data_IF_372804917174
#
_entry.id   IF_372804917174
#
_cell.length_a   1.000
_cell.length_b   1.000
_cell.length_c   1.000
_cell.angle_alpha   90.00
_cell.angle_beta   90.00
_cell.angle_gamma   90.00
#
_symmetry.space_group_name_H-M   'P 1'
#
loop_
_entity.id
_entity.type
_entity.pdbx_description
1 polymer ?
#
# COMPACT_ATOMS: atom_id res chain seq x y z
N UNK A 1 5.23 -20.32 4.91
CA UNK A 1 5.33 -20.76 6.64
C UNK A 1 5.05 -19.33 7.24
N UNK A 2 4.26 -19.20 7.75
CA UNK A 2 4.44 -17.64 8.23
C UNK A 2 5.32 -18.23 9.62
N UNK A 3 6.10 -16.91 9.44
CA UNK A 3 7.47 -16.74 10.85
C UNK A 3 6.72 -16.73 12.21
N UNK A 4 7.57 -17.45 12.75
CA UNK A 4 7.23 -17.45 13.83
C UNK A 4 7.14 -15.76 14.65
N UNK A 5 6.00 -15.70 15.36
CA UNK A 5 6.32 -14.75 16.00
C UNK A 5 7.35 -14.23 17.20
N UNK A 6 8.02 -12.71 17.08
CA UNK A 6 8.38 -12.36 17.92
C UNK A 6 8.02 -12.09 19.58
N UNK A 7 8.99 -12.52 20.40
CA UNK A 7 8.62 -12.85 21.93
C UNK A 7 8.59 -10.88 22.12
N UNK A 8 7.88 -10.54 23.25
CA UNK A 8 7.95 -9.07 23.79
C UNK A 8 9.07 -8.71 24.28
N UNK A 9 9.77 -7.93 23.97
CA UNK A 9 11.53 -7.61 24.45
C UNK A 9 12.60 -7.89 23.37
N UNK A 10 12.24 -8.60 22.80
CA UNK A 10 13.32 -9.17 21.32
C UNK A 10 13.90 -7.54 20.98
N UNK A 11 15.18 -7.48 21.11
CA UNK A 11 15.78 -6.23 20.41
C UNK A 11 16.46 -7.15 19.27
N UNK A 12 16.35 -6.72 17.75
CA UNK A 12 17.39 -6.23 16.84
C UNK A 12 17.64 -5.52 15.90
N UNK A 13 18.91 -5.75 15.59
CA UNK A 13 19.98 -4.74 14.79
C UNK A 13 19.65 -5.11 13.07
N UNK A 14 19.83 -3.87 12.85
CA UNK A 14 19.98 -4.68 11.10
C UNK A 14 20.92 -3.51 10.13
N UNK A 15 21.38 -3.57 9.46
CA UNK A 15 21.99 -3.16 8.28
C UNK A 15 20.90 -1.60 7.73
N UNK A 16 20.86 -0.67 8.06
CA UNK A 16 19.92 0.57 7.12
C UNK A 16 20.26 0.21 5.78
N UNK A 17 19.25 0.80 4.65
CA UNK A 17 19.18 0.83 3.35
C UNK A 17 19.25 2.30 3.01
N UNK A 18 18.98 2.24 1.63
CA UNK A 18 19.72 3.37 1.37
C UNK A 18 17.58 4.15 0.87
N UNK A 19 17.20 5.41 0.96
CA UNK A 19 15.55 5.52 1.39
C UNK A 19 15.01 6.18 -0.29
N UNK A 20 15.87 5.92 -0.93
CA UNK A 20 15.16 6.46 -2.44
C UNK A 20 16.36 5.70 -3.51
N UNK A 21 15.98 5.45 -4.89
CA UNK A 21 17.23 4.81 -6.08
C UNK A 21 18.06 6.57 -6.32
N UNK A 22 18.11 7.58 -5.68
CA UNK A 22 19.06 8.60 -5.81
C UNK A 22 19.54 8.54 -4.65
N UNK A 23 19.98 7.69 -3.57
CA UNK A 23 20.54 7.78 -2.67
C UNK A 23 21.71 7.37 -2.81
N UNK A 24 22.87 6.98 -2.33
CA UNK A 24 23.90 6.52 -2.02
C UNK A 24 23.74 4.86 -2.45
N UNK A 25 24.29 3.72 -3.02
CA UNK A 25 23.97 2.61 -2.97
C UNK A 25 24.26 1.83 -1.78
N UNK A 26 24.83 2.44 -0.76
CA UNK A 26 25.43 1.81 0.65
C UNK A 26 25.23 2.50 1.62
N UNK A 27 24.91 2.04 2.68
CA UNK A 27 24.78 3.63 4.26
C UNK A 27 25.58 3.50 4.91
N UNK A 28 26.09 2.32 4.99
CA UNK A 28 27.43 1.69 5.90
C UNK A 28 26.71 1.82 7.23
N UNK A 29 25.67 2.10 7.59
CA UNK A 29 25.00 2.47 8.56
C UNK A 29 24.07 0.90 9.92
N UNK A 30 23.82 1.10 10.74
CA UNK A 30 23.34 -0.17 11.44
C UNK A 30 22.07 0.73 12.45
N UNK A 31 21.30 -0.19 13.10
CA UNK A 31 19.99 0.63 13.64
C UNK A 31 19.38 -0.74 14.15
N UNK A 32 18.57 -0.37 15.54
CA UNK A 32 18.00 -1.28 16.30
C UNK A 32 17.09 -1.08 16.07
N UNK A 33 15.68 -2.14 16.58
CA UNK A 33 14.24 -2.16 17.23
C UNK A 33 13.66 -3.06 18.15
N UNK A 34 12.85 -2.41 19.21
CA UNK A 34 12.50 -3.45 19.56
C UNK A 34 11.31 -3.90 19.47
N UNK A 35 10.71 -5.23 19.76
CA UNK A 35 9.06 -5.79 19.77
C UNK A 35 8.61 -5.09 20.91
N UNK A 36 7.81 -4.76 21.09
CA UNK A 36 7.32 -4.28 22.15
C UNK A 36 5.66 -5.05 22.57
N UNK A 37 5.08 -5.94 21.88
CA UNK A 37 4.19 -6.89 21.76
C UNK A 37 3.68 -7.41 20.63
N UNK A 38 3.11 -8.64 21.03
CA UNK A 38 2.88 -9.56 19.65
C UNK A 38 1.33 -10.44 20.30
N UNK A 39 0.49 -10.10 19.10
CA UNK A 39 -0.62 -11.29 19.53
C UNK A 39 -1.20 -11.50 18.01
N UNK A 40 -2.06 -12.80 18.03
CA UNK A 40 -2.27 -12.97 16.81
C UNK A 40 -2.29 -12.51 15.18
N UNK A 41 -2.67 -11.03 15.70
CA UNK A 41 -3.01 -10.56 14.27
C UNK A 41 -1.68 -9.63 14.02
N UNK A 42 -1.24 -9.01 15.10
CA UNK A 42 0.00 -7.92 14.98
C UNK A 42 0.83 -7.87 16.14
N UNK A 43 1.91 -7.42 15.06
CA UNK A 43 3.30 -7.03 16.19
C UNK A 43 3.72 -6.03 16.42
N UNK A 44 3.94 -5.27 17.42
CA UNK A 44 4.22 -3.79 17.69
C UNK A 44 5.83 -3.92 17.76
N UNK A 45 6.37 -2.86 16.67
CA UNK A 45 7.67 -2.27 17.06
C UNK A 45 8.06 -0.91 17.35
N UNK A 46 9.15 -0.81 18.09
CA UNK A 46 9.79 0.93 18.15
C UNK A 46 11.36 0.62 17.63
N UNK A 47 10.98 1.76 16.65
CA UNK A 47 13.01 2.16 16.32
C UNK A 47 13.65 2.87 17.43
N UNK A 48 14.89 2.29 17.96
CA UNK A 48 15.48 3.13 18.93
C UNK A 48 16.57 3.56 18.26
N UNK A 49 16.62 4.95 19.22
CA UNK A 49 17.28 6.27 19.27
C UNK A 49 19.08 6.20 18.89
N UNK A 50 18.99 5.65 18.04
CA UNK A 50 20.48 5.18 17.39
C UNK A 50 21.42 4.62 16.33
N UNK A 51 22.38 5.38 15.73
CA UNK A 51 23.07 4.85 14.48
C UNK A 51 24.59 4.48 14.56
N UNK A 52 24.81 3.65 14.38
CA UNK A 52 26.14 2.83 14.78
C UNK A 52 27.36 2.67 12.99
N UNK A 53 28.13 2.47 13.20
CA UNK A 53 29.20 2.19 11.76
C UNK A 53 29.63 1.40 12.01
N UNK A 54 28.91 0.15 12.59
CA UNK A 54 29.48 -1.57 13.23
C UNK A 54 27.88 -1.73 13.59
N UNK A 55 27.58 -3.21 13.71
CA UNK A 55 26.77 -4.00 14.80
C UNK A 55 26.63 -3.82 15.91
N UNK A 56 25.55 -3.08 16.00
CA UNK A 56 25.33 -2.80 17.87
C UNK A 56 25.80 -4.13 18.55
N UNK A 57 26.20 -3.92 19.74
CA UNK A 57 25.89 -5.38 20.78
C UNK A 57 24.25 -4.60 21.67
N UNK A 58 24.01 -6.20 22.54
CA UNK A 58 23.04 -5.62 23.51
C UNK A 58 23.58 -4.13 24.28
N UNK A 59 24.58 -4.37 24.74
CA UNK A 59 25.04 -3.31 25.96
C UNK A 59 25.11 -2.08 25.06
N UNK A 60 25.07 -1.41 24.00
CA UNK A 60 25.25 -0.62 23.27
C UNK A 60 23.69 0.09 23.30
N UNK A 61 22.47 -1.18 23.26
CA UNK A 61 21.06 -0.94 22.72
C UNK A 61 20.12 -0.98 24.51
N UNK A 62 20.63 -1.48 25.07
CA UNK A 62 20.33 -1.43 26.13
C UNK A 62 19.36 -0.18 27.18
N UNK A 63 20.15 0.60 26.91
CA UNK A 63 19.64 2.35 27.84
C UNK A 63 18.69 3.14 26.47
N UNK A 64 18.89 2.65 25.72
CA UNK A 64 18.57 3.50 24.22
C UNK A 64 16.71 3.52 24.49
N UNK A 65 16.87 5.20 24.31
CA UNK A 65 15.05 5.41 24.34
C UNK A 65 14.43 5.35 22.78
N UNK A 66 13.26 5.25 22.79
CA UNK A 66 12.50 5.12 21.35
C UNK A 66 13.39 6.40 20.49
N UNK A 67 13.09 6.05 18.97
CA UNK A 67 13.63 7.36 18.50
C UNK A 67 12.11 8.13 18.24
N UNK A 68 12.32 9.53 17.94
CA UNK A 68 11.26 10.56 17.67
C UNK A 68 12.04 11.05 16.20
N UNK A 69 10.86 11.11 15.71
CA UNK A 69 10.82 11.37 13.92
C UNK A 69 10.78 13.28 14.06
N UNK A 70 11.60 13.55 13.58
CA UNK A 70 11.65 15.33 13.25
C UNK A 70 11.56 15.33 11.60
N UNK A 71 11.85 14.67 10.94
CA UNK A 71 12.52 14.85 9.53
C UNK A 71 11.29 15.47 8.84
N UNK A 72 11.48 15.80 7.90
CA UNK A 72 10.31 16.70 7.01
C UNK A 72 8.72 17.79 8.00
N UNK A 73 7.89 16.89 7.77
CA UNK A 73 6.52 17.34 8.47
C UNK A 73 6.28 16.36 10.00
N UNK A 74 7.29 15.71 10.65
CA UNK A 74 7.28 15.13 11.66
C UNK A 74 7.65 16.27 12.94
N UNK A 75 6.72 16.10 13.90
CA UNK A 75 6.74 17.30 14.79
C UNK A 75 7.52 16.14 16.22
N UNK A 76 7.95 15.09 16.10
CA UNK A 76 9.22 14.59 17.20
C UNK A 76 7.98 13.58 17.58
N UNK A 77 7.03 12.83 16.80
CA UNK A 77 6.20 11.34 17.04
C UNK A 77 7.26 10.38 17.14
N UNK A 78 6.89 9.93 18.31
CA UNK A 78 8.13 8.13 18.63
C UNK A 78 7.19 7.31 17.65
N UNK A 79 8.35 6.76 17.01
CA UNK A 79 8.69 6.14 15.84
C UNK A 79 8.29 4.65 16.35
N UNK A 80 7.33 4.06 16.70
CA UNK A 80 6.54 3.37 17.34
C UNK A 80 5.58 3.05 16.05
N UNK A 81 5.26 1.59 15.40
CA UNK A 81 4.16 0.85 14.59
C UNK A 81 3.64 -0.40 14.47
N UNK A 82 2.62 -0.70 14.13
CA UNK A 82 2.28 -1.63 14.31
C UNK A 82 2.42 -2.87 12.75
N UNK A 83 2.82 -4.03 12.70
CA UNK A 83 3.05 -4.79 11.70
C UNK A 83 2.08 -5.74 11.69
N UNK A 84 1.55 -6.13 10.70
CA UNK A 84 0.36 -7.48 10.15
C UNK A 84 1.25 -8.77 10.67
N UNK A 85 0.96 -9.51 11.18
CA UNK A 85 1.48 -10.84 11.86
C UNK A 85 1.75 -11.70 10.22
N UNK A 86 0.52 -11.79 9.64
CA UNK A 86 0.61 -11.74 8.26
C UNK A 86 1.97 -11.30 7.40
N UNK A 87 2.01 -10.39 7.38
CA UNK A 87 3.79 -9.64 6.92
C UNK A 87 4.89 -9.50 7.40
N UNK A 88 4.97 -9.52 9.09
CA UNK A 88 5.95 -10.49 9.47
C UNK A 88 7.03 -11.17 9.21
N UNK A 89 8.22 -10.44 8.52
CA UNK A 89 9.40 -11.12 7.90
C UNK A 89 10.93 -9.78 8.32
N UNK A 90 11.51 -11.01 9.00
CA UNK A 90 12.76 -10.80 9.04
C UNK A 90 14.08 -10.31 7.88
N UNK A 91 13.04 -10.57 6.61
CA UNK A 91 13.67 -10.56 5.21
C UNK A 91 13.63 -9.21 4.24
N UNK A 92 12.60 -8.16 4.95
CA UNK A 92 12.33 -7.15 4.69
C UNK A 92 13.78 -5.72 5.24
N UNK A 93 14.36 -6.64 6.11
CA UNK A 93 15.71 -5.72 6.38
C UNK A 93 17.52 -6.39 6.17
N UNK A 94 18.23 -5.46 5.84
CA UNK A 94 19.12 -6.01 5.65
C UNK A 94 20.26 -6.27 6.93
N UNK A 95 21.21 -8.14 6.71
CA UNK A 95 22.02 -7.84 8.06
C UNK A 95 21.35 -8.40 8.81
N UNK A 96 19.73 -8.48 9.28
CA UNK A 96 19.52 -8.73 10.71
C UNK A 96 19.86 -9.87 11.31
N UNK A 97 20.22 -9.25 12.89
CA UNK A 97 20.59 -10.04 14.14
C UNK A 97 19.54 -9.70 15.06
N UNK A 98 19.13 -10.74 15.80
CA UNK A 98 19.08 -10.89 17.15
C UNK A 98 20.06 -10.32 18.23
N UNK A 99 19.60 -9.59 19.15
CA UNK A 99 20.79 -9.27 19.92
C UNK A 99 20.33 -10.10 21.28
N UNK A 100 18.67 -10.32 21.73
CA UNK A 100 18.26 -10.76 22.86
C UNK A 100 16.88 -10.00 23.38
N UNK A 101 16.07 -10.69 24.08
CA UNK A 101 15.36 -9.71 24.89
C UNK A 101 16.01 -8.64 25.93
N UNK A 102 15.26 -7.85 26.29
CA UNK A 102 15.21 -6.63 27.14
C UNK A 102 14.04 -6.63 27.69
N UNK A 103 13.99 -6.14 29.08
CA UNK A 103 12.87 -5.48 29.71
C UNK A 103 12.26 -4.41 28.93
N UNK A 104 11.05 -4.53 29.19
CA UNK A 104 9.91 -3.26 28.63
C UNK A 104 9.81 -2.41 29.46
N UNK A 105 10.02 -1.18 29.50
CA UNK A 105 9.51 -0.47 30.22
C UNK A 105 7.80 0.33 30.30
N UNK A 106 7.22 0.93 31.19
CA UNK A 106 6.13 0.89 31.67
C UNK A 106 5.67 2.02 29.92
N UNK A 107 6.43 2.90 29.80
CA UNK A 107 6.16 3.57 28.40
C UNK A 107 5.95 2.82 27.49
N UNK A 108 6.50 1.91 27.04
CA UNK A 108 6.61 0.92 26.08
C UNK A 108 5.42 0.02 26.01
N UNK A 109 5.08 -0.97 27.28
CA UNK A 109 3.68 -1.06 27.12
C UNK A 109 2.67 -0.34 26.85
N UNK A 110 2.58 0.74 27.16
CA UNK A 110 1.44 1.77 27.06
C UNK A 110 1.78 1.93 25.76
N UNK A 111 2.36 2.18 24.83
CA UNK A 111 2.64 1.96 23.22
C UNK A 111 1.94 1.09 22.61
N UNK A 112 1.93 -0.28 23.19
CA UNK A 112 1.77 -1.48 22.67
C UNK A 112 0.17 -1.54 22.91
N UNK A 113 -0.05 -1.31 23.94
CA UNK A 113 -1.52 -1.30 24.41
C UNK A 113 -2.73 -0.63 23.76
N UNK A 114 -1.87 0.71 23.27
CA UNK A 114 -2.33 1.82 22.57
C UNK A 114 -3.32 1.32 21.05
N UNK A 115 -1.82 1.07 20.38
CA UNK A 115 -1.86 0.16 19.05
C UNK A 115 -2.99 -0.69 18.96
N UNK A 116 -2.38 -2.05 19.79
CA UNK A 116 -3.40 -3.00 19.92
C UNK A 116 -5.33 -2.38 20.46
N UNK A 117 -5.63 -1.33 20.85
CA UNK A 117 -6.80 -1.15 20.92
C UNK A 117 -6.99 0.22 19.82
N UNK A 118 -6.71 0.35 18.49
CA UNK A 118 -6.65 1.07 17.46
C UNK A 118 -6.87 2.69 18.18
N UNK A 119 -6.01 3.43 19.21
CA UNK A 119 -6.39 4.45 19.56
C UNK A 119 -5.87 5.73 18.69
N UNK A 120 -6.05 7.08 18.51
CA UNK A 120 -5.87 8.00 17.58
C UNK A 120 -4.61 8.02 18.32
N UNK A 121 -3.76 8.23 16.70
CA UNK A 121 -2.23 7.81 16.92
C UNK A 121 -1.59 6.71 16.86
N UNK A 122 -2.54 5.58 16.35
CA UNK A 122 -2.08 4.31 16.05
C UNK A 122 -1.17 4.75 14.51
N UNK A 123 0.06 3.53 13.98
CA UNK A 123 0.48 3.61 12.69
C UNK A 123 0.69 2.01 12.76
N UNK A 124 0.53 1.68 11.50
CA UNK A 124 0.39 0.56 10.45
C UNK A 124 1.40 0.64 9.49
N UNK A 125 2.43 -0.09 9.33
CA UNK A 125 3.13 -0.31 8.32
C UNK A 125 3.36 -1.84 8.17
N UNK A 126 4.67 -2.29 6.77
CA UNK A 126 5.96 -3.47 7.23
C UNK A 126 7.67 -3.39 8.29
N UNK A 127 7.83 -3.63 8.08
CA UNK A 127 9.11 -3.67 9.20
C UNK A 127 10.07 -2.77 8.45
N UNK A 128 9.65 -2.74 7.25
CA UNK A 128 10.75 -1.64 6.50
C UNK A 128 10.46 -0.36 6.94
N UNK A 129 9.18 0.22 7.57
CA UNK A 129 9.53 1.07 8.58
C UNK A 129 10.10 1.54 9.34
N UNK A 130 10.72 0.49 9.68
CA UNK A 130 12.11 0.64 10.74
C UNK A 130 13.12 1.40 10.35
N UNK A 131 13.80 0.63 8.78
CA UNK A 131 14.43 1.29 8.16
C UNK A 131 14.21 3.18 7.72
N UNK A 132 13.04 3.30 7.20
CA UNK A 132 12.88 4.60 6.83
C UNK A 132 13.09 5.68 8.03
N UNK A 133 12.25 4.95 9.37
CA UNK A 133 12.64 5.95 10.72
C UNK A 133 14.21 6.33 10.88
N UNK A 134 15.13 4.95 11.08
CA UNK A 134 16.38 5.40 11.47
C UNK A 134 17.38 6.03 10.78
N UNK A 135 17.25 5.23 9.63
CA UNK A 135 18.20 5.82 8.25
C UNK A 135 17.68 7.67 7.68
N UNK A 136 16.33 8.09 7.84
CA UNK A 136 15.44 9.31 7.52
C UNK A 136 16.02 10.19 9.09
N UNK A 137 16.14 9.47 10.00
CA UNK A 137 16.32 10.73 10.95
C UNK A 137 17.86 10.99 11.14
N UNK A 138 18.21 10.17 10.79
CA UNK A 138 19.84 10.28 10.70
C UNK A 138 20.30 11.37 9.51
N UNK A 139 19.99 10.91 8.36
CA UNK A 139 20.33 11.88 7.21
C UNK A 139 19.44 13.22 7.53
N UNK A 140 18.53 13.31 7.84
CA UNK A 140 17.89 14.87 8.68
C UNK A 140 18.96 15.71 9.35
N UNK A 141 19.14 14.81 10.03
CA UNK A 141 20.55 15.34 11.45
C UNK A 141 21.95 15.74 11.06
N UNK A 142 22.17 14.67 9.37
CA UNK A 142 23.34 15.00 9.24
C UNK A 142 23.72 15.13 7.88
N UNK A 143 22.85 15.16 7.04
CA UNK A 143 22.94 15.06 5.48
C UNK A 143 21.62 15.49 4.91
N UNK A 144 20.55 16.99 5.37
CA UNK A 144 19.57 17.03 5.05
C UNK A 144 19.43 18.10 3.85
N UNK A 145 20.22 18.86 3.57
CA UNK A 145 19.99 19.20 2.00
C UNK A 145 19.80 18.10 1.08
N UNK A 146 21.01 17.30 1.23
CA UNK A 146 20.89 15.80 0.16
C UNK A 146 19.60 15.11 0.27
N UNK A 147 19.26 14.61 1.31
CA UNK A 147 17.85 14.13 1.30
C UNK A 147 16.93 14.83 1.08
N UNK A 148 16.65 16.27 1.07
CA UNK A 148 15.24 17.01 0.97
C UNK A 148 15.83 17.15 -0.99
N UNK A 149 16.94 17.20 -1.95
CA UNK A 149 16.96 16.83 -3.16
C UNK A 149 16.73 15.70 -3.56
N UNK A 150 16.73 14.67 -2.82
CA UNK A 150 16.49 13.34 -3.33
C UNK A 150 15.34 13.51 -2.91
N UNK A 151 14.46 13.40 -2.32
CA UNK A 151 13.25 13.42 -1.96
C UNK A 151 12.29 14.62 -3.08
N UNK A 152 12.70 15.34 -3.39
CA UNK A 152 12.20 16.03 -4.49
C UNK A 152 12.53 15.43 -5.83
N UNK A 153 13.01 14.82 -6.01
CA UNK A 153 13.68 13.93 -7.45
C UNK A 153 12.18 12.65 -7.35
N UNK A 154 12.46 11.96 -6.17
CA UNK A 154 11.31 10.75 -6.22
C UNK A 154 10.15 11.74 -6.38
N UNK A 155 9.53 12.94 -5.75
CA UNK A 155 8.48 13.23 -6.52
C UNK A 155 8.17 13.53 -7.52
N UNK A 156 9.30 14.11 -8.06
CA UNK A 156 9.38 14.87 -9.41
C UNK A 156 9.00 13.35 -10.74
N UNK A 157 9.65 12.25 -10.10
CA UNK A 157 10.13 11.35 -10.86
C UNK A 157 8.34 10.02 -10.62
N UNK A 158 7.71 10.18 -9.56
CA UNK A 158 6.62 9.94 -9.16
C UNK A 158 5.44 10.53 -9.95
N UNK A 159 5.48 12.40 -9.96
CA UNK A 159 4.61 12.89 -10.96
C UNK A 159 4.56 12.82 -12.48
N UNK A 160 5.63 12.77 -12.65
CA UNK A 160 6.13 12.18 -14.47
C UNK A 160 5.64 11.03 -14.58
N UNK A 161 5.33 10.00 -13.77
CA UNK A 161 5.00 8.54 -14.13
C UNK A 161 3.54 8.80 -14.25
N UNK A 162 2.80 9.82 -13.56
CA UNK A 162 0.86 9.74 -13.20
C UNK A 162 0.72 10.59 -14.57
N UNK A 163 1.61 11.41 -14.96
CA UNK A 163 1.28 12.29 -15.73
C UNK A 163 1.49 11.56 -17.36
N UNK A 164 2.16 10.91 -17.22
CA UNK A 164 2.39 10.24 -18.45
C UNK A 164 1.36 8.52 -18.58
N UNK A 165 1.14 8.45 -17.46
CA UNK A 165 0.07 7.30 -17.43
C UNK A 165 -1.70 7.91 -17.67
N UNK A 166 -1.83 9.24 -17.32
CA UNK A 166 -2.47 10.15 -17.76
C UNK A 166 -2.69 10.29 -18.88
N UNK A 167 -1.86 11.02 -19.63
CA UNK A 167 -1.79 10.95 -20.84
C UNK A 167 -2.03 10.18 -21.80
N UNK A 168 -1.23 8.94 -21.62
CA UNK A 168 -1.48 7.49 -22.55
C UNK A 168 -3.29 7.14 -22.22
N UNK A 169 -3.66 7.32 -20.98
CA UNK A 169 -5.44 7.46 -20.74
C UNK A 169 -5.76 8.03 -21.41
N UNK A 170 -5.84 9.60 -21.59
CA UNK A 170 -6.43 10.35 -22.11
C UNK A 170 -6.09 9.73 -23.43
N UNK A 171 -5.28 9.64 -24.70
CA UNK A 171 -5.07 8.92 -25.39
C UNK A 171 -5.87 8.22 -25.79
N UNK A 172 -5.91 6.93 -24.73
CA UNK A 172 -7.02 5.88 -25.41
C UNK A 172 -8.10 6.41 -25.20
N UNK A 173 -8.58 6.43 -24.57
CA UNK A 173 -10.09 6.90 -24.31
C UNK A 173 -10.73 7.98 -25.85
N UNK A 174 -9.76 8.81 -26.48
CA UNK A 174 -10.06 9.48 -28.11
C UNK A 174 -10.14 8.37 -28.49
N UNK A 175 -9.67 7.50 -29.02
CA UNK A 175 -9.58 6.31 -29.80
C UNK A 175 -10.54 5.56 -29.93
N UNK A 176 -10.86 5.04 -28.49
CA UNK A 176 -12.03 3.81 -28.22
C UNK A 176 -13.06 3.71 -28.64
N UNK A 177 -13.01 3.04 -29.35
CA UNK A 177 -14.75 2.35 -29.89
C UNK A 177 -14.94 0.84 -28.96
N UNK A 178 -16.61 0.32 -29.62
CA UNK A 178 -17.27 -0.90 -28.90
C UNK A 178 -16.34 -1.78 -29.22
N UNK A 179 -15.83 -1.80 -30.52
CA UNK A 179 -15.06 -3.03 -30.82
C UNK A 179 -13.70 -3.71 -29.93
N UNK A 180 -13.00 -2.23 -29.95
CA UNK A 180 -11.85 -2.39 -29.11
C UNK A 180 -12.07 -2.84 -28.01
N UNK A 181 -12.94 -2.10 -27.20
CA UNK A 181 -13.39 -2.96 -26.08
C UNK A 181 -13.79 -4.58 -26.04
N UNK A 182 -14.80 -5.09 -27.12
CA UNK A 182 -15.07 -6.11 -27.28
C UNK A 182 -14.09 -7.50 -27.10
N UNK A 183 -12.85 -6.87 -28.40
CA UNK A 183 -11.73 -7.86 -28.53
C UNK A 183 -10.70 -7.76 -27.08
N UNK A 184 -10.74 -6.79 -26.40
CA UNK A 184 -9.67 -7.04 -25.55
C UNK A 184 -10.45 -8.05 -24.47
N UNK A 185 -9.21 -8.32 -23.24
CA UNK A 185 -9.53 -9.57 -22.47
C UNK A 185 -9.49 -7.93 -21.36
N UNK A 186 -10.59 -7.82 -20.72
CA UNK A 186 -10.84 -7.27 -19.03
C UNK A 186 -10.38 -7.94 -17.74
N UNK A 187 -9.37 -7.42 -16.94
CA UNK A 187 -8.88 -7.97 -16.11
C UNK A 187 -7.89 -8.96 -16.56
N UNK A 188 -7.13 -8.63 -17.70
CA UNK A 188 -5.83 -9.62 -18.10
C UNK A 188 -4.96 -10.09 -17.11
N UNK A 189 -4.76 -9.42 -16.16
CA UNK A 189 -3.76 -8.64 -14.72
C UNK A 189 -4.33 -9.61 -13.54
N UNK A 190 -5.63 -10.65 -14.03
CA UNK A 190 -5.82 -11.10 -12.53
C UNK A 190 -5.53 -12.36 -12.95
N UNK A 191 -4.49 -12.45 -12.64
CA UNK A 191 -3.58 -14.12 -12.23
C UNK A 191 -3.91 -14.89 -10.87
N UNK A 192 -4.01 -15.99 -11.31
CA UNK A 192 -4.72 -17.07 -10.08
C UNK A 192 -4.32 -16.44 -8.77
N UNK A 193 -2.78 -15.65 -8.55
CA UNK A 193 -2.14 -16.22 -7.64
C UNK A 193 -2.77 -15.03 -6.43
N UNK A 194 -2.63 -15.64 -5.30
CA UNK A 194 -3.37 -14.18 -4.14
C UNK A 194 -2.36 -12.75 -3.99
N UNK A 195 -2.87 -11.54 -4.12
CA UNK A 195 -3.92 -11.52 -3.71
C UNK A 195 -5.23 -11.14 -5.00
N UNK A 196 -5.29 -11.74 -5.89
CA UNK A 196 -6.07 -11.83 -6.64
C UNK A 196 -7.34 -12.28 -6.63
N UNK A 197 -8.29 -11.84 -7.18
CA UNK A 197 -9.49 -12.97 -7.16
C UNK A 197 -9.53 -14.37 -7.67
N UNK A 198 -10.22 -14.93 -7.78
CA UNK A 198 -10.34 -16.72 -8.57
C UNK A 198 -10.49 -16.59 -9.59
N UNK A 199 -10.04 -17.54 -9.77
CA UNK A 199 -10.43 -18.13 -11.51
C UNK A 199 -11.95 -17.87 -11.62
N UNK A 200 -12.53 -18.42 -11.26
CA UNK A 200 -14.20 -18.00 -11.67
C UNK A 200 -14.69 -16.89 -11.22
N UNK A 201 -14.31 -16.06 -10.43
CA UNK A 201 -14.65 -14.77 -10.38
C UNK A 201 -14.20 -14.13 -10.97
N UNK A 202 -12.87 -13.86 -12.10
CA UNK A 202 -12.21 -13.10 -12.50
C UNK A 202 -12.96 -13.46 -14.27
N UNK A 203 -13.53 -14.37 -14.17
CA UNK A 203 -14.17 -15.27 -15.52
C UNK A 203 -15.82 -14.42 -15.58
N UNK A 204 -16.48 -14.84 -14.54
CA UNK A 204 -17.58 -13.85 -14.47
C UNK A 204 -17.48 -12.33 -14.29
N UNK A 205 -16.24 -11.83 -14.05
CA UNK A 205 -16.03 -10.19 -14.24
C UNK A 205 -15.83 -10.03 -15.83
N UNK A 206 -15.30 -10.90 -16.85
CA UNK A 206 -14.99 -10.42 -18.23
C UNK A 206 -16.24 -10.70 -18.59
N UNK A 207 -17.36 -11.59 -18.18
CA UNK A 207 -18.52 -12.37 -18.66
C UNK A 207 -19.85 -10.78 -18.91
N UNK A 208 -19.63 -10.26 -17.34
CA UNK A 208 -20.37 -9.52 -16.95
C UNK A 208 -19.93 -7.85 -17.94
N UNK A 209 -19.03 -7.66 -18.05
CA UNK A 209 -18.29 -6.46 -19.06
C UNK A 209 -18.52 -6.73 -20.14
N UNK A 210 -18.15 -8.12 -20.94
CA UNK A 210 -18.40 -8.17 -22.42
C UNK A 210 -20.40 -7.87 -22.58
N UNK A 211 -20.86 -8.34 -21.48
CA UNK A 211 -22.34 -8.30 -21.83
C UNK A 211 -22.73 -7.09 -21.55
N UNK A 212 -22.15 -6.05 -21.22
CA UNK A 212 -22.98 -4.74 -20.67
C UNK A 212 -22.36 -3.44 -22.43
N UNK A 213 -20.98 -3.67 -22.29
CA UNK A 213 -20.32 -3.37 -23.60
C UNK A 213 -21.45 -4.01 -24.99
N UNK A 214 -21.84 -4.78 -24.66
CA UNK A 214 -22.72 -5.35 -26.25
C UNK A 214 -23.78 -5.03 -26.11
N UNK A 215 -24.19 -4.78 -24.65
CA UNK A 215 -25.71 -3.70 -24.44
C UNK A 215 -25.85 -2.20 -24.44
N UNK A 216 -24.59 -1.75 -24.18
CA UNK A 216 -24.26 -0.38 -24.59
C UNK A 216 -24.17 -0.25 -26.06
N UNK A 217 -23.54 -1.23 -26.73
CA UNK A 217 -23.09 -1.04 -28.45
C UNK A 217 -24.67 -0.94 -28.84
N UNK A 218 -25.63 -1.91 -28.29
CA UNK A 218 -27.03 -2.46 -29.09
C UNK A 218 -27.86 -0.87 -28.66
N UNK A 219 -27.63 0.07 -27.39
CA UNK A 219 -28.44 1.22 -27.50
C UNK A 219 -28.15 1.87 -28.95
N UNK A 220 -27.36 2.16 -29.58
CA UNK A 220 -26.71 2.97 -30.67
C UNK A 220 -25.76 4.16 -30.49
N UNK A 221 -25.53 5.02 -31.36
CA UNK A 221 -24.46 5.97 -31.69
C UNK A 221 -24.98 7.03 -30.01
N UNK A 222 -25.81 7.50 -29.43
CA UNK A 222 -25.99 8.51 -29.10
C UNK A 222 -27.63 7.90 -27.86
N UNK A 223 -26.77 7.12 -26.97
CA UNK A 223 -27.92 6.29 -26.04
C UNK A 223 -28.37 7.21 -25.14
N UNK A 224 -29.61 7.30 -24.92
CA UNK A 224 -30.37 8.22 -23.76
C UNK A 224 -29.45 7.91 -22.42
N UNK A 225 -29.08 8.74 -21.27
CA UNK A 225 -28.45 8.54 -20.12
C UNK A 225 -28.51 7.97 -19.08
N UNK A 226 -30.10 7.67 -19.26
CA UNK A 226 -31.01 6.59 -18.47
C UNK A 226 -30.83 5.35 -18.84
N UNK A 227 -30.81 4.89 -20.50
CA UNK A 227 -30.32 3.58 -20.91
C UNK A 227 -29.25 3.12 -20.18
N UNK A 228 -28.33 3.89 -20.49
CA UNK A 228 -26.50 3.76 -20.37
C UNK A 228 -26.62 3.56 -18.83
N UNK A 229 -26.96 4.26 -17.88
CA UNK A 229 -27.26 4.29 -16.45
C UNK A 229 -27.77 3.07 -15.81
N UNK A 230 -28.74 2.36 -16.45
CA UNK A 230 -29.36 1.54 -16.24
C UNK A 230 -28.32 0.26 -16.33
N UNK A 231 -27.61 0.03 -17.43
CA UNK A 231 -26.69 -0.99 -18.05
C UNK A 231 -24.93 -0.78 -17.22
N UNK A 232 -24.97 0.50 -16.74
CA UNK A 232 -23.50 0.36 -15.87
C UNK A 232 -24.13 0.13 -14.36
N UNK A 233 -25.62 0.71 -13.87
CA UNK A 233 -25.81 0.04 -12.70
C UNK A 233 -25.95 -1.34 -12.39
N UNK A 234 -26.30 -2.13 -13.41
CA UNK A 234 -26.29 -3.13 -13.21
C UNK A 234 -25.15 -4.11 -13.16
N UNK A 235 -24.59 -3.30 -13.99
CA UNK A 235 -22.62 -4.53 -13.92
C UNK A 235 -22.25 -3.86 -12.42
N UNK A 236 -22.41 -2.77 -12.06
CA UNK A 236 -21.85 -2.55 -10.91
C UNK A 236 -22.70 -3.13 -9.87
N UNK A 237 -23.58 -3.82 -9.66
CA UNK A 237 -24.49 -4.40 -9.15
C UNK A 237 -24.19 -6.03 -8.70
N UNK A 238 -23.95 -6.72 -9.98
CA UNK A 238 -22.77 -7.62 -10.36
C UNK A 238 -21.68 -7.80 -9.60
N UNK A 239 -20.56 -6.45 -9.60
CA UNK A 239 -19.56 -6.67 -8.50
C UNK A 239 -20.20 -6.76 -7.03
N UNK A 240 -20.82 -6.00 -7.03
CA UNK A 240 -21.41 -5.74 -5.41
C UNK A 240 -21.56 -7.02 -4.87
N UNK A 241 -22.42 -8.22 -5.52
CA UNK A 241 -23.22 -9.11 -5.33
C UNK A 241 -21.55 -10.07 -5.32
N UNK A 242 -21.32 -10.61 -6.28
CA UNK A 242 -20.09 -10.87 -6.40
C UNK A 242 -18.69 -10.84 -4.92
N UNK A 243 -18.54 -9.88 -4.75
CA UNK A 243 -17.54 -9.75 -3.85
C UNK A 243 -18.15 -9.60 -2.07
N UNK A 244 -19.12 -9.89 -2.16
CA UNK A 244 -19.92 -10.48 -0.94
C UNK A 244 -20.27 -11.94 -0.89
N UNK A 245 -20.62 -12.26 -2.27
CA UNK A 245 -19.99 -14.08 -2.38
C UNK A 245 -18.81 -14.24 -1.62
N UNK A 246 -17.97 -13.63 -2.64
CA UNK A 246 -16.57 -13.53 -2.40
C UNK A 246 -15.77 -13.92 -1.12
N UNK A 247 -16.80 -12.99 0.02
CA UNK A 247 -15.93 -12.22 1.25
C UNK A 247 -15.09 -11.29 1.12
N UNK A 248 -15.61 -10.70 0.49
CA UNK A 248 -14.53 -9.26 -0.23
C UNK A 248 -13.04 -9.58 -1.37
N UNK A 249 -13.01 -9.60 -2.02
CA UNK A 249 -12.30 -10.20 -2.73
C UNK A 249 -11.73 -9.04 -4.00
N UNK A 250 -12.45 -7.93 -3.68
CA UNK A 250 -12.50 -6.73 -4.65
C UNK A 250 -11.37 -5.86 -4.09
N UNK A 251 -10.07 -5.48 -3.55
CA UNK A 251 -9.20 -4.68 -3.14
C UNK A 251 -8.68 -4.02 -4.04
N UNK A 252 -7.90 -3.05 -3.41
CA UNK A 252 -7.49 -1.54 -4.43
C UNK A 252 -7.14 -1.59 -5.72
N UNK A 253 -6.41 -3.24 -5.96
CA UNK A 253 -6.32 -3.35 -7.55
C UNK A 253 -7.11 -3.36 -8.43
N UNK A 254 -8.31 -4.44 -8.09
CA UNK A 254 -9.36 -4.93 -8.59
C UNK A 254 -10.23 -3.36 -8.89
N UNK A 255 -10.20 -2.53 -7.25
CA UNK A 255 -11.00 -1.51 -8.10
C UNK A 255 -11.00 -0.75 -8.89
N UNK A 256 -9.33 -0.14 -8.68
CA UNK A 256 -9.25 0.77 -9.99
C UNK A 256 -9.21 -0.17 -11.31
N UNK A 257 -9.11 -1.17 -11.68
CA UNK A 257 -9.52 -1.89 -12.72
C UNK A 257 -10.81 -1.94 -13.48
N UNK A 258 -11.69 -1.88 -12.25
CA UNK A 258 -13.23 -2.28 -12.61
C UNK A 258 -13.54 -0.95 -12.88
N UNK A 259 -13.20 0.49 -11.74
CA UNK A 259 -13.42 1.44 -12.18
C UNK A 259 -13.30 2.46 -13.55
N UNK A 260 -11.54 1.70 -13.91
CA UNK A 260 -11.13 2.56 -15.30
C UNK A 260 -12.39 1.61 -16.20
N UNK A 261 -12.32 0.27 -16.60
CA UNK A 261 -13.36 0.07 -17.23
C UNK A 261 -14.92 0.38 -17.15
N UNK A 262 -15.52 0.92 -16.21
CA UNK A 262 -16.50 1.56 -16.07
C UNK A 262 -16.51 2.98 -17.10
N UNK A 263 -15.38 3.81 -16.96
CA UNK A 263 -15.14 4.81 -17.15
C UNK A 263 -15.07 5.12 -18.32
N UNK A 264 -14.84 3.79 -19.42
CA UNK A 264 -14.24 3.51 -20.62
C UNK A 264 -15.77 3.15 -21.14
N UNK A 265 -16.25 2.62 -20.46
CA UNK A 265 -17.50 1.82 -21.37
C UNK A 265 -18.50 3.16 -21.21
N UNK A 266 -18.58 3.94 -20.14
CA UNK A 266 -19.15 5.36 -19.83
C UNK A 266 -18.94 6.50 -21.12
N UNK A 267 -17.43 6.57 -21.46
CA UNK A 267 -16.76 7.50 -22.38
C UNK A 267 -17.49 7.23 -23.45
N UNK A 268 -17.52 5.64 -24.65
CA UNK A 268 -17.44 4.97 -25.29
C UNK A 268 -19.07 5.48 -25.69
N UNK A 269 -20.07 5.63 -24.60
CA UNK A 269 -21.24 5.54 -24.68
C UNK A 269 -21.87 7.30 -24.34
N UNK A 270 -20.93 8.09 -24.81
CA UNK A 270 -20.76 9.34 -24.38
C UNK A 270 -21.54 10.35 -23.02
N UNK A 271 -21.56 9.02 -22.38
CA UNK A 271 -22.06 9.67 -20.75
C UNK A 271 -20.70 9.96 -19.78
N UNK A 272 -20.06 10.64 -19.90
CA UNK A 272 -19.04 10.85 -19.20
C UNK A 272 -19.59 11.22 -17.62
N UNK A 273 -20.58 12.24 -16.98
CA UNK A 273 -21.37 12.70 -16.16
C UNK A 273 -21.55 11.21 -15.45
N UNK A 274 -21.57 9.87 -16.18
CA UNK A 274 -22.37 9.17 -15.24
C UNK A 274 -20.71 7.75 -14.53
N UNK A 275 -19.96 8.61 -14.36
CA UNK A 275 -18.38 8.06 -13.79
C UNK A 275 -18.42 8.46 -12.47
N UNK A 276 -19.09 9.81 -12.21
CA UNK A 276 -19.13 10.57 -10.98
C UNK A 276 -20.43 9.78 -10.09
N UNK A 277 -21.07 9.22 -10.97
CA UNK A 277 -22.01 8.26 -10.34
C UNK A 277 -21.97 6.98 -9.63
N UNK A 278 -21.27 6.13 -10.76
CA UNK A 278 -20.83 4.50 -10.23
C UNK A 278 -20.44 4.75 -9.17
N UNK A 279 -19.31 5.93 -8.29
CA UNK A 279 -19.17 5.67 -7.11
C UNK A 279 -19.77 5.33 -6.09
N UNK A 280 -20.91 6.03 -6.42
CA UNK A 280 -21.95 5.99 -5.73
C UNK A 280 -23.32 4.66 -5.37
N UNK A 281 -22.73 3.48 -6.23
CA UNK A 281 -23.63 2.33 -6.09
C UNK A 281 -22.46 1.54 -6.04
N UNK A 282 -21.11 1.50 -5.69
CA UNK A 282 -20.19 0.79 -5.78
C UNK A 282 -20.47 0.37 -3.60
N UNK A 283 -20.36 -0.80 -3.51
CA UNK A 283 -19.90 -1.05 -2.04
C UNK A 283 -18.72 -1.80 -1.67
N UNK A 284 -17.96 -2.22 -2.62
CA UNK A 284 -16.46 -2.36 -2.42
C UNK A 284 -15.46 -1.42 -2.36
#
# INVERSE_FOLDING_TARGET
>A
MSNPLPASGNVYSFRTAPLSEFAPQATNRFAAFKVLGSNASHVVVAVLDAIWRTPPSPDDVCTLRILREHRFFHTGRPAVFEVNADWWTLHELNEMRLLGPMALTAEELQFASNIFSFEPGSTFSTLHAANHAAEGEWRWANDRESLVEEHQRVQALQAAKRAAQEERYRNRLRSLTWEQLLEETPFERWSSSPPFPSADFTKGAREVVHNACRALQALGSKPRKADVRNVLRKCVQWFNAADEQAGGAIETEEREDICAVLEEMAHVAKQKSLVDEVDNWRTW
#
